data_IF_166231974887
#
_entry.id   IF_166231974887
#
_cell.length_a   1.000
_cell.length_b   1.000
_cell.length_c   1.000
_cell.angle_alpha   90.00
_cell.angle_beta   90.00
_cell.angle_gamma   90.00
#
_symmetry.space_group_name_H-M   'P 1'
#
loop_
_entity.id
_entity.type
_entity.pdbx_description
1 polymer ?
#
# COMPACT_ATOMS: atom_id res chain seq x y z
N UNK A 1 -4.75 -22.59 10.27
CA UNK A 1 -5.51 -22.96 9.02
C UNK A 1 -7.26 -22.48 8.88
N UNK A 2 -7.67 -22.47 10.39
CA UNK A 2 -9.23 -22.22 10.07
C UNK A 2 -9.33 -20.73 10.15
N UNK A 3 -8.79 -20.15 10.80
CA UNK A 3 -8.98 -18.46 10.84
C UNK A 3 -8.68 -18.14 9.44
N UNK A 4 -8.20 -18.15 8.27
CA UNK A 4 -7.38 -17.77 7.24
C UNK A 4 -8.80 -18.48 6.13
N UNK A 5 -9.00 -19.44 5.92
CA UNK A 5 -10.57 -19.77 5.63
C UNK A 5 -11.75 -19.31 5.62
N UNK A 6 -11.98 -18.75 7.18
CA UNK A 6 -12.86 -17.89 7.70
C UNK A 6 -12.63 -16.81 7.08
N UNK A 7 -11.34 -16.53 6.92
CA UNK A 7 -11.41 -15.15 7.05
C UNK A 7 -11.74 -14.12 5.24
N UNK A 8 -11.14 -15.16 4.83
CA UNK A 8 -11.08 -15.32 2.89
C UNK A 8 -12.37 -15.35 2.47
N UNK A 9 -13.40 -17.00 3.35
CA UNK A 9 -15.12 -16.37 3.23
C UNK A 9 -15.43 -15.57 3.63
N UNK A 10 -15.47 -14.98 4.46
CA UNK A 10 -16.02 -13.60 5.04
C UNK A 10 -15.71 -12.62 3.82
N UNK A 11 -14.57 -12.63 3.76
CA UNK A 11 -14.52 -11.63 2.42
C UNK A 11 -15.11 -11.72 1.00
N UNK A 12 -15.37 -13.24 0.73
CA UNK A 12 -16.11 -13.50 -0.11
C UNK A 12 -17.96 -13.27 -0.16
N UNK A 13 -18.40 -13.40 1.09
CA UNK A 13 -19.53 -12.80 1.57
C UNK A 13 -19.84 -11.37 1.53
N UNK A 14 -18.58 -10.72 2.04
CA UNK A 14 -18.79 -9.15 1.82
C UNK A 14 -18.85 -8.96 0.53
N UNK A 15 -18.04 -9.58 -0.63
CA UNK A 15 -18.37 -9.23 -1.74
C UNK A 15 -19.17 -9.72 -2.64
N UNK A 16 -19.47 -10.93 -2.17
CA UNK A 16 -21.31 -11.20 -2.83
C UNK A 16 -22.53 -10.39 -2.46
N UNK A 17 -22.65 -9.62 -1.08
CA UNK A 17 -23.03 -9.10 -0.76
C UNK A 17 -24.64 -9.84 -0.72
N UNK A 18 -24.76 -10.99 -0.49
CA UNK A 18 -25.65 -11.87 0.07
C UNK A 18 -25.34 -13.19 0.56
N UNK A 19 -25.91 -13.62 1.54
CA UNK A 19 -26.33 -14.98 2.40
C UNK A 19 -27.09 -15.85 2.43
N UNK A 20 -27.09 -16.63 1.04
CA UNK A 20 -27.66 -17.59 0.91
C UNK A 20 -26.96 -19.15 0.60
N UNK A 21 -27.62 -20.71 0.60
CA UNK A 21 -27.23 -21.44 0.77
C UNK A 21 -25.80 -21.53 -0.36
N UNK A 22 -26.11 -21.13 -1.71
CA UNK A 22 -25.23 -21.16 -2.73
C UNK A 22 -24.00 -20.35 -2.46
N UNK A 23 -24.03 -19.37 -2.26
CA UNK A 23 -23.36 -18.10 -1.89
C UNK A 23 -22.20 -18.38 -0.57
N UNK A 24 -22.99 -19.39 0.52
CA UNK A 24 -21.97 -20.01 1.47
C UNK A 24 -21.33 -21.20 1.26
N UNK A 25 -21.72 -21.96 -0.34
CA UNK A 25 -21.32 -23.24 -0.58
C UNK A 25 -20.04 -22.21 -1.39
N UNK A 26 -19.86 -21.91 -2.57
CA UNK A 26 -19.43 -20.98 -2.73
C UNK A 26 -18.08 -20.37 -2.06
N UNK A 27 -18.37 -19.19 -1.23
CA UNK A 27 -17.45 -19.35 -0.01
C UNK A 27 -16.43 -20.18 0.16
N UNK A 28 -17.12 -21.03 0.76
CA UNK A 28 -16.30 -22.16 1.46
C UNK A 28 -15.37 -22.56 0.25
N UNK A 29 -15.78 -23.18 -0.95
CA UNK A 29 -14.96 -23.39 -1.94
C UNK A 29 -13.79 -22.49 -2.67
N UNK A 30 -14.35 -21.30 -2.28
CA UNK A 30 -13.27 -20.51 -3.14
C UNK A 30 -11.99 -20.24 -2.00
N UNK A 31 -12.45 -19.91 -1.09
CA UNK A 31 -11.64 -19.25 0.53
C UNK A 31 -10.66 -20.98 0.79
N UNK A 32 -11.40 -21.90 0.10
CA UNK A 32 -10.54 -22.98 0.74
C UNK A 32 -9.20 -23.27 -0.41
N UNK A 33 -9.56 -22.74 -1.81
CA UNK A 33 -8.77 -22.75 -3.12
C UNK A 33 -7.63 -21.33 -2.65
N UNK A 34 -8.49 -20.52 -2.38
CA UNK A 34 -7.63 -19.54 -1.90
C UNK A 34 -6.49 -19.50 -0.33
N UNK A 35 -6.98 -20.09 0.23
CA UNK A 35 -5.81 -21.08 1.49
C UNK A 35 -4.81 -21.81 1.14
N UNK A 36 -5.31 -22.80 0.18
CA UNK A 36 -4.50 -23.62 -0.22
C UNK A 36 -3.47 -23.14 -1.11
N UNK A 37 -3.77 -21.99 -1.99
CA UNK A 37 -2.86 -21.49 -2.80
C UNK A 37 -1.44 -20.21 -1.91
N UNK A 38 -2.79 -20.15 -1.08
CA UNK A 38 -1.55 -19.03 -0.12
C UNK A 38 -0.85 -19.71 0.98
N UNK A 39 -0.65 -21.02 0.97
CA UNK A 39 0.13 -22.09 1.53
C UNK A 39 1.17 -22.57 0.82
N UNK A 40 0.81 -22.71 -0.21
CA UNK A 40 1.76 -23.17 -1.28
C UNK A 40 2.18 -21.78 -2.08
N UNK A 41 2.23 -20.39 -2.14
CA UNK A 41 2.80 -19.17 -1.92
C UNK A 41 3.60 -19.11 -0.99
N UNK A 42 3.34 -18.96 0.25
CA UNK A 42 4.20 -19.32 1.31
C UNK A 42 5.71 -20.11 1.14
N UNK A 43 5.14 -21.50 0.84
CA UNK A 43 6.84 -22.05 0.75
C UNK A 43 7.91 -21.44 -0.47
N UNK A 44 7.62 -20.48 -1.60
CA UNK A 44 8.13 -20.57 -2.89
C UNK A 44 8.37 -19.15 -2.49
N UNK A 45 7.77 -18.32 -1.94
CA UNK A 45 7.83 -16.42 -1.56
C UNK A 45 9.88 -17.01 -1.05
N UNK A 46 10.40 -16.13 -1.39
CA UNK A 46 11.92 -15.75 -0.54
C UNK A 46 11.46 -15.13 0.74
N UNK A 47 11.07 -14.36 1.11
CA UNK A 47 10.23 -13.54 2.02
C UNK A 47 9.09 -13.69 2.59
N UNK A 48 9.28 -13.88 3.70
CA UNK A 48 7.90 -13.81 4.35
C UNK A 48 7.33 -12.08 5.10
N UNK A 49 6.28 -11.48 4.60
CA UNK A 49 5.60 -10.59 5.26
C UNK A 49 5.06 -10.93 6.51
N UNK A 50 6.00 -9.95 7.81
CA UNK A 50 4.95 -9.81 8.73
C UNK A 50 3.50 -9.41 8.87
N UNK A 51 2.82 -9.85 10.06
CA UNK A 51 1.83 -9.16 10.08
C UNK A 51 1.81 -7.69 10.00
N UNK A 52 1.37 -7.02 9.60
CA UNK A 52 1.10 -5.39 9.51
C UNK A 52 0.48 -4.96 10.63
N UNK A 53 0.71 -4.64 11.69
CA UNK A 53 0.50 -3.94 13.21
C UNK A 53 0.99 -2.25 12.93
N UNK A 54 0.50 -1.80 11.95
CA UNK A 54 0.98 0.07 11.46
C UNK A 54 -0.61 0.40 12.97
N UNK A 55 0.62 1.59 13.18
CA UNK A 55 -0.18 2.29 14.64
C UNK A 55 -1.20 3.01 13.93
N UNK A 56 -2.50 2.68 14.30
CA UNK A 56 -3.61 3.44 14.56
C UNK A 56 -4.05 4.88 14.06
N UNK A 57 -2.91 5.42 14.41
CA UNK A 57 -3.07 6.84 13.53
C UNK A 57 -2.78 7.20 12.36
N UNK A 58 -1.69 5.81 11.90
CA UNK A 58 -1.65 5.80 10.16
C UNK A 58 -2.84 5.82 9.47
N UNK A 59 -3.53 4.53 10.09
CA UNK A 59 -4.70 4.03 9.40
C UNK A 59 -5.79 5.55 9.16
N UNK A 60 -5.91 6.13 10.30
CA UNK A 60 -6.60 7.31 10.47
C UNK A 60 -6.32 8.20 9.50
N UNK A 61 -5.16 8.58 9.36
CA UNK A 61 -4.55 9.90 8.52
C UNK A 61 -4.44 9.47 7.28
N UNK A 62 -4.62 8.13 6.73
CA UNK A 62 -4.48 7.63 5.34
C UNK A 62 -5.95 8.28 4.32
N UNK A 63 -7.11 8.71 5.00
CA UNK A 63 -8.07 8.97 4.43
C UNK A 63 -7.77 10.42 4.39
N UNK A 64 -7.31 11.13 5.11
CA UNK A 64 -7.06 12.53 5.14
C UNK A 64 -6.08 12.95 4.10
N UNK A 65 -4.79 11.75 4.34
CA UNK A 65 -3.45 12.31 3.39
C UNK A 65 -3.81 11.94 2.17
N UNK A 66 -4.62 10.87 1.68
CA UNK A 66 -5.17 10.66 0.23
C UNK A 66 -5.88 12.09 -0.36
N UNK A 67 -7.12 12.37 0.57
CA UNK A 67 -7.36 13.48 0.08
C UNK A 67 -6.59 14.67 -0.14
N UNK A 68 -5.59 15.22 0.55
CA UNK A 68 -4.49 16.51 0.54
C UNK A 68 -4.21 16.55 -0.47
N UNK A 69 -3.45 15.14 -0.83
CA UNK A 69 -3.10 14.87 -2.08
C UNK A 69 -3.80 14.67 -3.20
N UNK A 70 -4.78 14.57 -3.50
CA UNK A 70 -5.91 14.21 -4.61
C UNK A 70 -6.08 15.74 -4.66
N UNK A 71 -6.22 16.83 -3.65
CA UNK A 71 -7.05 17.82 -3.87
C UNK A 71 -5.93 19.00 -4.91
N UNK A 72 -4.47 18.84 -3.87
CA UNK A 72 -3.22 19.17 -5.26
C UNK A 72 -2.67 18.53 -6.37
N UNK A 73 -2.76 17.37 -6.33
CA UNK A 73 -2.75 17.22 -7.59
C UNK A 73 -3.46 17.89 -8.83
N UNK A 74 -4.73 17.56 -7.82
CA UNK A 74 -5.86 18.42 -9.37
C UNK A 74 -5.89 19.81 -9.49
N UNK A 75 -5.55 20.53 -7.91
CA UNK A 75 -5.48 21.99 -8.31
C UNK A 75 -4.37 22.43 -9.16
N UNK A 76 -2.97 21.51 -9.37
CA UNK A 76 -1.93 21.28 -10.41
C UNK A 76 -2.36 21.43 -11.83
N UNK A 77 -3.38 20.10 -12.03
CA UNK A 77 -3.81 19.76 -13.30
C UNK A 77 -4.65 20.81 -13.69
N UNK A 78 -5.59 21.51 -12.76
CA UNK A 78 -6.03 22.64 -13.13
C UNK A 78 -5.58 24.06 -13.49
N UNK A 79 -4.46 24.62 -12.56
CA UNK A 79 -3.51 25.22 -13.48
C UNK A 79 -2.87 25.17 -14.63
N UNK A 80 -2.42 24.41 -14.92
CA UNK A 80 -2.04 23.59 -15.82
C UNK A 80 -2.93 23.51 -16.93
N UNK A 81 -4.11 23.19 -16.78
CA UNK A 81 -5.37 23.30 -18.24
C UNK A 81 -5.63 24.99 -18.44
N UNK A 82 -5.65 25.94 -17.40
CA UNK A 82 -5.89 27.03 -17.28
C UNK A 82 -4.41 27.71 -18.24
N UNK A 83 -3.34 27.04 -18.42
CA UNK A 83 -2.28 27.86 -19.41
C UNK A 83 -0.86 28.32 -18.51
N UNK A 84 -1.22 28.30 -16.82
CA UNK A 84 -0.49 28.46 -16.01
C UNK A 84 0.78 27.84 -15.85
N UNK A 85 1.65 28.22 -15.78
CA UNK A 85 3.34 27.61 -15.79
C UNK A 85 3.35 26.60 -14.86
N UNK A 86 3.29 24.92 -15.10
CA UNK A 86 3.49 24.52 -13.61
C UNK A 86 5.04 24.57 -13.22
N UNK A 87 5.15 24.45 -11.87
CA UNK A 87 6.61 23.98 -11.99
C UNK A 87 6.81 22.57 -12.26
N UNK A 88 8.17 22.08 -12.60
CA UNK A 88 8.44 20.87 -12.34
C UNK A 88 8.67 19.61 -11.80
N UNK A 89 8.09 18.54 -11.97
CA UNK A 89 7.70 17.76 -10.50
C UNK A 89 9.35 17.40 -10.16
N UNK A 90 10.07 17.12 -8.94
CA UNK A 90 11.07 16.38 -8.63
C UNK A 90 11.02 14.85 -8.30
N UNK A 91 12.43 14.32 -8.70
CA UNK A 91 12.32 13.16 -7.52
C UNK A 91 13.65 13.57 -6.44
N UNK A 92 12.98 12.69 -5.02
CA UNK A 92 13.60 13.01 -3.80
C UNK A 92 14.12 11.53 -3.57
N UNK A 93 14.78 11.08 -2.76
CA UNK A 93 15.20 9.90 -1.91
C UNK A 93 14.88 10.44 -0.83
N UNK A 94 14.00 9.11 -0.32
CA UNK A 94 13.41 9.51 1.24
C UNK A 94 14.02 7.95 1.82
N UNK A 95 14.48 8.25 3.17
CA UNK A 95 15.21 6.84 4.00
C UNK A 95 13.52 6.15 3.68
N UNK A 96 14.55 4.71 4.12
CA UNK A 96 13.35 3.32 4.28
C UNK A 96 14.26 2.63 4.87
N UNK A 97 13.86 1.60 5.64
CA UNK A 97 13.73 0.82 6.87
C UNK A 97 14.88 -0.57 6.38
N UNK A 98 15.68 -0.85 6.71
CA UNK A 98 17.14 -1.36 6.65
C UNK A 98 16.96 -2.97 6.98
N UNK A 99 17.02 -3.95 6.43
CA UNK A 99 16.98 -5.27 6.90
C UNK A 99 16.24 -6.37 5.96
N UNK A 100 15.84 -7.32 6.34
CA UNK A 100 15.41 -8.39 5.47
C UNK A 100 14.59 -9.13 6.58
N UNK A 101 14.32 -8.81 8.03
CA UNK A 101 13.52 -9.50 8.58
C UNK A 101 11.59 -9.36 8.24
N UNK A 102 11.19 -9.74 8.78
CA UNK A 102 9.81 -9.70 8.25
C UNK A 102 8.70 -8.65 8.62
N UNK A 103 9.27 -8.11 9.66
CA UNK A 103 9.03 -6.84 9.82
C UNK A 103 9.55 -5.92 8.89
N UNK A 104 10.46 -5.61 8.66
CA UNK A 104 11.58 -4.07 7.81
C UNK A 104 10.86 -4.21 6.59
N UNK A 105 10.95 -5.71 5.79
CA UNK A 105 9.85 -5.79 4.73
C UNK A 105 8.24 -5.31 4.83
N UNK A 106 7.68 -5.84 5.92
CA UNK A 106 6.42 -5.54 5.55
C UNK A 106 6.05 -3.88 5.85
N UNK A 107 7.06 -3.38 6.94
CA UNK A 107 6.81 -1.59 6.66
C UNK A 107 7.41 -1.11 6.00
N UNK A 108 8.24 -1.65 4.87
CA UNK A 108 9.07 -1.04 3.63
C UNK A 108 7.53 -1.14 2.32
N UNK A 109 6.66 -2.38 1.99
CA UNK A 109 5.95 -2.53 1.06
C UNK A 109 4.90 -1.52 1.66
N UNK A 110 4.17 -1.30 2.77
CA UNK A 110 2.97 -0.84 3.18
C UNK A 110 3.74 1.10 2.60
N UNK A 111 4.71 0.96 3.10
CA UNK A 111 5.62 2.99 2.77
C UNK A 111 5.57 3.29 0.95
N UNK A 112 5.59 2.14 0.22
CA UNK A 112 5.60 1.93 -0.72
C UNK A 112 4.28 1.91 -1.18
N UNK A 113 3.25 1.21 -0.95
CA UNK A 113 2.04 1.38 -1.13
C UNK A 113 1.13 2.81 -0.96
N UNK A 114 1.28 3.11 0.10
CA UNK A 114 1.52 4.80 1.03
C UNK A 114 1.75 5.66 0.22
N UNK A 115 2.90 5.58 -0.40
CA UNK A 115 3.60 6.98 -1.07
C UNK A 115 3.23 7.02 -2.60
N UNK A 116 2.63 5.63 -3.15
CA UNK A 116 2.47 5.53 -4.64
C UNK A 116 0.75 5.18 -4.29
N UNK A 117 -0.03 5.15 -3.52
CA UNK A 117 -0.94 5.38 -3.63
C UNK A 117 -1.83 7.07 -3.56
N UNK A 118 -1.06 7.82 -3.26
CA UNK A 118 -1.57 8.85 -3.37
C UNK A 118 -0.88 9.79 -5.05
N UNK A 119 -1.72 10.14 -5.12
CA UNK A 119 -1.42 10.58 -6.72
C UNK A 119 -0.71 12.09 -7.24
N UNK A 120 0.08 12.42 -6.35
CA UNK A 120 1.32 13.65 -6.24
C UNK A 120 2.42 12.86 -6.22
N UNK A 121 2.79 11.44 -6.48
CA UNK A 121 4.06 10.27 -6.01
C UNK A 121 4.12 9.14 -5.96
N UNK A 122 5.19 8.61 -6.63
CA UNK A 122 5.20 6.82 -6.93
C UNK A 122 6.78 6.80 -6.48
N UNK A 123 7.09 6.20 -6.02
CA UNK A 123 8.40 5.04 -5.69
C UNK A 123 8.91 4.63 -7.31
N UNK A 124 10.07 4.87 -7.52
CA UNK A 124 10.71 4.23 -8.44
C UNK A 124 11.60 3.47 -7.88
N UNK A 125 12.16 2.37 -8.69
CA UNK A 125 12.92 0.88 -8.54
C UNK A 125 14.67 1.44 -8.75
N UNK A 126 15.02 2.79 -9.11
CA UNK A 126 16.31 3.40 -9.44
C UNK A 126 17.16 3.84 -8.49
N UNK A 127 16.76 3.30 -7.53
CA UNK A 127 17.74 3.86 -6.28
C UNK A 127 19.16 3.03 -6.30
N UNK A 128 19.80 4.51 -6.60
CA UNK A 128 21.64 4.05 -7.07
C UNK A 128 22.04 4.01 -5.34
N UNK A 129 21.52 4.12 -4.26
CA UNK A 129 22.33 4.11 -3.39
C UNK A 129 21.11 2.71 -1.97
N UNK A 130 21.44 2.23 -1.16
CA UNK A 130 21.44 1.03 -0.71
C UNK A 130 20.57 2.09 1.08
N UNK A 131 19.06 1.90 0.78
CA UNK A 131 18.54 2.14 1.83
C UNK A 131 17.80 3.90 1.36
N UNK A 132 17.88 4.01 0.28
CA UNK A 132 17.40 5.11 0.13
C UNK A 132 16.68 5.09 -1.46
N UNK A 133 15.29 6.03 -1.43
CA UNK A 133 14.07 5.26 -2.59
C UNK A 133 13.87 6.62 -3.27
N UNK A 134 14.03 6.41 -4.74
CA UNK A 134 13.54 7.54 -5.41
C UNK A 134 12.15 8.03 -5.42
N UNK A 135 11.77 8.70 -4.78
CA UNK A 135 10.35 8.82 -5.15
C UNK A 135 9.93 10.24 -5.79
N UNK A 136 9.43 9.89 -6.75
CA UNK A 136 8.92 10.99 -7.85
C UNK A 136 7.57 11.73 -7.71
N UNK A 137 7.88 13.32 -7.45
CA UNK A 137 6.81 13.89 -6.99
C UNK A 137 6.44 14.74 -8.45
N UNK A 138 4.99 15.04 -8.39
CA UNK A 138 4.67 15.41 -9.42
C UNK A 138 4.59 17.52 -8.89
N UNK A 139 3.98 17.32 -7.62
CA UNK A 139 4.27 18.65 -7.08
C UNK A 139 5.27 18.35 -6.09
N UNK A 140 6.52 19.15 -6.05
CA UNK A 140 7.40 18.57 -4.84
C UNK A 140 6.70 19.31 -3.38
N UNK A 141 7.23 18.73 -2.59
CA UNK A 141 6.37 18.29 -0.96
C UNK A 141 7.52 17.80 -0.07
N UNK A 142 8.00 18.30 1.79
CA UNK A 142 8.68 17.30 2.17
C UNK A 142 7.80 16.37 2.22
N UNK A 143 8.25 15.45 2.58
CA UNK A 143 7.74 13.71 2.84
C UNK A 143 8.27 12.90 4.30
N UNK A 144 7.80 12.86 4.75
CA UNK A 144 8.30 11.79 5.94
C UNK A 144 8.65 10.43 5.73
N UNK A 145 9.67 9.86 5.04
CA UNK A 145 9.54 8.57 4.30
C UNK A 145 9.11 7.27 5.69
N UNK A 146 9.81 6.47 6.06
CA UNK A 146 9.27 5.30 7.26
C UNK A 146 9.59 5.99 8.04
N UNK A 147 10.26 7.41 8.70
CA UNK A 147 9.94 8.23 9.91
C UNK A 147 8.89 8.01 11.19
N UNK A 148 7.53 8.34 10.30
CA UNK A 148 6.26 7.63 10.97
C UNK A 148 5.94 6.49 11.71
N UNK A 149 6.63 5.36 11.29
CA UNK A 149 6.51 4.37 12.01
C UNK A 149 7.19 3.86 13.83
N UNK A 150 6.52 3.88 14.77
CA UNK A 150 7.37 3.21 15.47
C UNK A 150 8.43 2.03 15.18
N UNK A 151 9.42 2.46 16.08
CA UNK A 151 10.90 1.55 15.82
C UNK A 151 10.90 0.69 16.99
#
# INVERSE_FOLDING_TARGET
MPLRLIALMLLYLLFAGQVDGEEVLAALLCGGLAATLSLALRRIAPHRLGWPRPPARLLLALPLTLLRETALTAAALCRAASGREMRPGKIREIPVAQGNDPGSLTRRGLSILRLSLAPNGYVTDDSAQPGLWPLHQLVPRPVDGDETWPG
#
